data_IF_069385750600
#
_entry.id   IF_069385750600
#
_cell.length_a   1.000
_cell.length_b   1.000
_cell.length_c   1.000
_cell.angle_alpha   90.00
_cell.angle_beta   90.00
_cell.angle_gamma   90.00
#
_symmetry.space_group_name_H-M   'P 1'
#
loop_
_entity.id
_entity.type
_entity.pdbx_description
1 polymer ?
#
# COMPACT_ATOMS: atom_id res chain seq x y z
N UNK A 1 -1.84 11.92 -38.56
CA UNK A 1 -3.01 11.47 -38.56
C UNK A 1 -2.52 10.32 -37.73
N UNK A 2 -1.85 9.33 -37.90
CA UNK A 2 -1.76 7.92 -37.48
C UNK A 2 -0.55 8.08 -35.99
N UNK A 3 0.03 9.12 -35.69
CA UNK A 3 0.56 9.80 -34.60
C UNK A 3 -0.09 9.49 -33.23
N UNK A 4 -1.82 10.76 -33.78
CA UNK A 4 -2.71 10.48 -32.65
C UNK A 4 -3.49 9.58 -31.88
N UNK A 5 -3.51 8.61 -32.95
CA UNK A 5 -4.08 7.78 -32.42
C UNK A 5 -3.08 6.37 -32.12
N UNK A 6 -1.88 6.44 -32.31
CA UNK A 6 -1.38 5.57 -31.62
C UNK A 6 -0.77 6.58 -29.99
N UNK A 7 -0.89 7.61 -29.72
CA UNK A 7 -0.65 8.24 -28.41
C UNK A 7 -1.65 8.01 -27.82
N UNK A 8 -3.39 8.29 -28.28
CA UNK A 8 -4.86 8.13 -27.92
C UNK A 8 -5.06 6.21 -27.46
N UNK A 9 -4.00 5.55 -28.14
CA UNK A 9 -4.23 4.26 -27.93
C UNK A 9 -2.74 4.13 -26.43
N UNK A 10 -1.84 4.24 -26.73
CA UNK A 10 -0.90 4.10 -25.71
C UNK A 10 -1.68 4.69 -24.14
N UNK A 11 -2.20 6.07 -23.97
CA UNK A 11 -2.46 6.30 -23.00
C UNK A 11 -3.35 5.63 -22.54
N UNK A 12 -4.66 5.05 -23.41
CA UNK A 12 -5.76 3.85 -22.71
C UNK A 12 -4.67 2.89 -22.03
N UNK A 13 -4.21 2.42 -22.92
CA UNK A 13 -3.52 0.81 -22.53
C UNK A 13 -2.76 1.40 -20.94
N UNK A 14 -1.68 2.02 -21.10
CA UNK A 14 -1.38 2.41 -19.82
C UNK A 14 -2.50 3.15 -18.64
N UNK A 15 -3.67 3.50 -18.51
CA UNK A 15 -4.54 3.38 -17.89
C UNK A 15 -5.12 2.85 -17.62
N UNK A 16 -5.46 1.61 -18.02
CA UNK A 16 -5.92 0.22 -18.06
C UNK A 16 -5.06 -0.55 -16.79
N UNK A 17 -3.75 -0.58 -17.26
CA UNK A 17 -2.14 -1.26 -16.57
C UNK A 17 -2.07 -0.41 -15.25
N UNK A 18 -2.48 0.45 -15.55
CA UNK A 18 -2.34 1.80 -13.57
C UNK A 18 -3.35 1.61 -12.33
N UNK A 19 -4.54 1.22 -13.62
CA UNK A 19 -5.82 0.86 -12.69
C UNK A 19 -5.52 -0.60 -12.09
N UNK A 20 -5.25 -1.37 -13.16
CA UNK A 20 -4.85 -3.01 -12.34
C UNK A 20 -4.25 -2.85 -11.09
N UNK A 21 -2.98 -2.07 -11.46
CA UNK A 21 -1.67 -1.96 -10.41
C UNK A 21 -2.01 -1.58 -9.28
N UNK A 22 -3.05 -0.17 -9.25
CA UNK A 22 -3.46 0.20 -7.98
C UNK A 22 -4.59 -1.16 -7.59
N UNK A 23 -5.37 -1.59 -8.12
CA UNK A 23 -6.02 -2.99 -7.56
C UNK A 23 -5.52 -3.50 -6.81
N UNK A 24 -4.37 -4.43 -7.72
CA UNK A 24 -3.21 -5.22 -7.13
C UNK A 24 -2.78 -4.94 -5.79
N UNK A 25 -1.76 -3.37 -5.57
CA UNK A 25 -1.49 -2.84 -4.27
C UNK A 25 -2.84 -2.39 -3.45
N UNK A 26 -3.74 -2.41 -3.89
CA UNK A 26 -5.15 -2.41 -2.65
C UNK A 26 -5.42 -3.40 -1.83
N UNK A 27 -5.53 -4.61 -2.92
CA UNK A 27 -5.43 -6.29 -2.58
C UNK A 27 -4.06 -6.28 -1.03
N UNK A 28 -2.63 -5.77 -2.05
CA UNK A 28 -1.34 -5.79 -0.81
C UNK A 28 -1.59 -5.67 0.30
N UNK A 29 -1.50 -4.23 0.04
CA UNK A 29 -1.96 -3.20 1.31
C UNK A 29 -2.49 -3.87 2.28
N UNK A 30 -3.70 -4.71 2.20
CA UNK A 30 -4.87 -5.72 2.95
C UNK A 30 -3.78 -6.52 3.69
N UNK A 31 -2.84 -7.35 3.16
CA UNK A 31 -2.34 -8.44 3.58
C UNK A 31 -0.87 -7.24 4.53
N UNK A 32 -0.49 -6.49 3.91
CA UNK A 32 0.45 -5.21 4.54
C UNK A 32 -0.15 -5.36 5.94
N UNK A 33 -1.57 -4.93 6.41
CA UNK A 33 -1.75 -4.63 7.30
C UNK A 33 -1.70 -5.95 8.49
N UNK A 34 -2.02 -7.39 7.54
CA UNK A 34 -2.09 -8.43 8.60
C UNK A 34 -0.93 -8.08 9.29
N UNK A 35 0.02 -8.39 8.29
CA UNK A 35 1.13 -8.44 8.64
C UNK A 35 2.30 -7.75 9.58
N UNK A 36 1.90 -6.57 9.58
CA UNK A 36 2.72 -5.32 10.17
C UNK A 36 1.90 -5.36 11.22
N UNK A 37 0.81 -5.68 11.82
CA UNK A 37 -0.38 -6.28 13.28
C UNK A 37 0.07 -6.92 13.35
N UNK A 38 0.90 -8.36 13.13
CA UNK A 38 1.22 -9.49 13.53
C UNK A 38 2.80 -9.03 13.95
N UNK A 39 3.46 -8.21 13.08
CA UNK A 39 4.90 -7.92 13.54
C UNK A 39 4.66 -7.11 15.05
N UNK A 40 4.17 -5.90 15.34
CA UNK A 40 3.95 -5.21 15.73
C UNK A 40 3.12 -6.14 17.27
N UNK A 41 2.43 -6.55 17.37
CA UNK A 41 1.69 -7.56 18.43
C UNK A 41 2.83 -8.57 19.02
N UNK A 42 3.59 -9.25 17.94
CA UNK A 42 4.70 -9.92 18.59
C UNK A 42 6.06 -9.78 19.54
N UNK A 43 6.35 -7.87 18.94
CA UNK A 43 7.24 -7.38 19.66
C UNK A 43 7.11 -6.58 20.98
N UNK A 44 5.39 -6.14 20.70
CA UNK A 44 4.90 -5.87 22.04
C UNK A 44 4.60 -6.95 23.25
N UNK A 45 4.49 -8.03 23.05
CA UNK A 45 4.38 -9.35 24.13
C UNK A 45 5.58 -9.19 24.15
N UNK A 46 6.76 -9.64 23.67
CA UNK A 46 7.94 -9.64 23.94
C UNK A 46 8.66 -8.52 25.10
N UNK A 47 8.06 -7.33 25.12
CA UNK A 47 8.50 -6.52 25.98
C UNK A 47 7.47 -6.16 26.70
N UNK A 48 6.30 -6.26 27.19
CA UNK A 48 5.21 -6.23 27.77
C UNK A 48 4.55 -7.51 28.61
N UNK A 49 5.07 -8.48 28.98
CA UNK A 49 4.66 -10.01 29.06
C UNK A 49 2.93 -10.19 30.22
N UNK A 50 2.94 -8.90 30.83
CA UNK A 50 1.83 -8.87 32.03
C UNK A 50 0.59 -8.14 31.37
N UNK A 51 0.91 -7.51 29.79
CA UNK A 51 0.25 -6.26 29.21
C UNK A 51 -1.10 -7.36 28.92
N UNK A 52 -1.63 -7.99 29.00
CA UNK A 52 -2.95 -8.90 28.44
C UNK A 52 -3.91 -7.95 28.30
N UNK A 53 -4.46 -7.43 29.52
CA UNK A 53 -5.75 -6.46 29.46
C UNK A 53 -5.58 -5.32 28.44
N UNK A 54 -3.95 -4.40 28.21
CA UNK A 54 -3.96 -3.38 27.62
C UNK A 54 -3.87 -3.73 25.94
N UNK A 55 -4.05 -5.22 25.29
CA UNK A 55 -3.48 -5.95 23.93
C UNK A 55 -4.86 -5.40 23.22
N UNK A 56 -5.77 -5.68 23.74
CA UNK A 56 -6.69 -5.76 23.06
C UNK A 56 -7.41 -4.25 22.45
N UNK A 57 -7.15 -3.39 23.04
CA UNK A 57 -7.04 -1.80 22.93
C UNK A 57 -6.04 -1.31 22.34
N UNK A 58 -4.60 -1.72 22.42
CA UNK A 58 -3.64 -1.76 22.04
C UNK A 58 -3.97 -1.85 20.28
N UNK A 59 -4.31 -3.19 20.44
CA UNK A 59 -4.93 -4.02 19.27
C UNK A 59 -5.80 -3.33 18.26
N UNK A 60 -7.01 -2.69 18.59
CA UNK A 60 -7.82 -1.81 17.96
C UNK A 60 -7.25 -0.41 17.56
N UNK A 61 -6.31 0.19 18.22
CA UNK A 61 -5.99 1.24 17.98
C UNK A 61 -4.58 0.85 17.19
N UNK A 62 -4.23 0.44 17.01
CA UNK A 62 -3.08 0.06 15.55
C UNK A 62 -3.58 -0.13 14.31
N UNK A 63 -4.81 -1.05 14.76
CA UNK A 63 -5.65 -1.34 13.31
C UNK A 63 -6.10 0.37 12.90
N UNK A 64 -6.67 0.89 13.59
CA UNK A 64 -7.06 1.67 13.01
C UNK A 64 -6.37 2.79 12.34
N UNK A 65 -5.18 3.15 13.32
CA UNK A 65 -4.29 3.69 12.42
C UNK A 65 -3.26 3.34 11.14
N UNK A 66 -3.30 2.32 11.25
CA UNK A 66 -2.54 1.66 10.28
C UNK A 66 -3.85 1.35 8.57
N UNK A 67 -5.33 1.17 9.10
CA UNK A 67 -5.96 1.82 8.30
C UNK A 67 -6.44 3.41 7.76
N UNK A 68 -6.45 3.86 8.90
CA UNK A 68 -6.43 5.69 8.26
C UNK A 68 -5.01 6.12 7.34
N UNK A 69 -3.96 5.40 7.51
CA UNK A 69 -2.56 5.85 6.62
C UNK A 69 -2.54 4.95 5.10
N UNK A 70 -3.40 3.96 5.41
CA UNK A 70 -3.99 2.99 4.18
C UNK A 70 -4.59 3.49 3.21
N UNK A 71 -5.66 4.24 3.62
CA UNK A 71 -6.69 4.94 3.09
C UNK A 71 -5.99 5.85 2.80
N UNK A 72 -5.45 6.92 2.90
CA UNK A 72 -4.42 7.88 2.63
C UNK A 72 -3.17 8.25 1.52
N UNK A 73 -3.32 6.64 2.15
CA UNK A 73 -1.85 5.95 0.18
C UNK A 73 -2.76 5.98 -0.95
N UNK A 74 -4.00 4.99 -0.88
CA UNK A 74 -4.73 4.79 -1.94
C UNK A 74 -5.13 5.97 -2.57
N UNK A 75 -5.90 6.82 -1.47
CA UNK A 75 -6.81 7.84 -2.37
C UNK A 75 -5.64 8.97 -3.57
N UNK A 76 -4.52 9.11 -2.17
CA UNK A 76 -3.32 10.24 -2.59
C UNK A 76 -2.65 9.65 -3.48
N UNK A 77 -2.33 8.33 -3.85
CA UNK A 77 -2.04 7.48 -5.05
C UNK A 77 -2.64 7.59 -6.02
N UNK A 78 -3.75 7.53 -6.30
CA UNK A 78 -4.96 7.33 -7.10
C UNK A 78 -5.11 8.52 -7.63
N UNK A 79 -5.05 9.48 -6.98
CA UNK A 79 -5.15 11.43 -7.09
C UNK A 79 -4.11 11.60 -7.66
N UNK A 80 -2.45 11.42 -7.29
CA UNK A 80 -1.64 11.82 -7.77
C UNK A 80 -1.21 11.18 -9.17
N UNK A 81 -1.84 10.19 -9.35
CA UNK A 81 -1.52 9.04 -10.93
C UNK A 81 -2.43 9.94 -11.83
N UNK A 82 -3.61 10.28 -11.39
CA UNK A 82 -4.86 10.88 -12.50
C UNK A 82 -4.51 12.03 -12.28
N UNK A 83 -3.61 13.19 -11.88
CA UNK A 83 -3.19 14.38 -12.10
C UNK A 83 -1.91 14.31 -13.06
N UNK A 84 -0.90 13.38 -13.03
CA UNK A 84 0.20 13.16 -13.72
C UNK A 84 0.30 12.08 -14.71
N UNK A 85 -0.79 12.12 -15.09
CA UNK A 85 -0.72 10.54 -15.43
C UNK A 85 0.51 10.62 -16.59
N UNK A 86 1.25 9.74 -17.11
CA UNK A 86 1.95 9.71 -18.29
C UNK A 86 3.38 9.72 -17.49
N UNK A 87 3.56 10.63 -16.28
CA UNK A 87 4.98 10.81 -16.17
C UNK A 87 5.37 10.04 -15.25
N UNK A 88 6.80 10.06 -15.51
CA UNK A 88 7.75 9.12 -14.55
C UNK A 88 7.94 9.00 -13.23
N UNK A 89 7.30 10.27 -13.10
CA UNK A 89 7.31 10.30 -11.71
C UNK A 89 6.08 10.27 -10.75
N UNK A 90 4.46 9.45 -11.37
CA UNK A 90 3.77 9.29 -11.28
C UNK A 90 4.28 7.54 -10.82
N UNK A 91 4.75 6.89 -11.77
CA UNK A 91 5.25 5.66 -11.90
C UNK A 91 6.30 5.35 -10.58
N UNK A 92 7.29 6.61 -10.20
CA UNK A 92 8.44 5.78 -9.29
C UNK A 92 7.48 6.31 -7.98
N UNK A 93 6.40 6.77 -7.93
CA UNK A 93 5.46 7.09 -6.64
C UNK A 93 4.60 5.60 -6.27
N UNK A 94 4.47 4.82 -7.35
CA UNK A 94 3.76 3.72 -7.59
C UNK A 94 4.74 2.72 -7.04
N UNK A 95 6.23 2.89 -7.43
CA UNK A 95 7.04 1.98 -7.41
C UNK A 95 7.56 1.98 -5.63
N UNK A 96 7.39 2.53 -5.09
CA UNK A 96 8.11 3.16 -3.90
C UNK A 96 7.04 2.41 -3.00
N UNK A 97 5.98 2.49 -3.04
CA UNK A 97 4.41 1.88 -2.43
C UNK A 97 4.51 0.67 -2.67
N UNK A 98 4.83 0.37 -3.86
CA UNK A 98 4.87 -1.32 -4.07
C UNK A 98 6.18 -1.64 -3.29
N UNK A 99 7.29 -1.55 -3.43
CA UNK A 99 8.18 -1.85 -3.03
C UNK A 99 8.26 -2.20 -0.98
N UNK A 100 7.52 -0.94 -0.46
CA UNK A 100 7.62 -0.98 1.01
C UNK A 100 6.15 -1.84 1.29
N UNK A 101 5.45 -2.15 0.81
CA UNK A 101 4.33 -3.57 0.62
C UNK A 101 4.97 -4.68 0.54
N UNK A 102 5.56 -4.89 -0.52
CA UNK A 102 6.22 -6.14 -0.16
C UNK A 102 7.17 -6.22 0.58
N UNK A 103 8.28 -5.62 1.23
CA UNK A 103 9.29 -4.75 2.00
C UNK A 103 8.01 -5.79 3.21
N UNK A 104 7.29 -5.14 3.61
CA UNK A 104 6.81 -5.60 4.90
C UNK A 104 6.11 -6.49 4.93
N UNK A 105 5.44 -6.99 3.84
CA UNK A 105 4.63 -8.57 3.25
C UNK A 105 5.80 -9.81 4.15
N UNK A 106 7.23 -9.39 3.52
CA UNK A 106 8.27 -10.40 3.41
C UNK A 106 8.90 -10.50 5.23
N UNK A 107 8.76 -9.16 5.68
CA UNK A 107 9.32 -9.04 7.07
C UNK A 107 9.36 -9.80 8.54
N UNK A 108 8.23 -10.90 8.07
CA UNK A 108 7.50 -11.67 9.25
C UNK A 108 8.31 -12.97 8.81
N UNK A 109 8.88 -12.88 7.64
CA UNK A 109 9.68 -13.77 7.60
C UNK A 109 11.02 -14.85 8.34
N UNK A 110 11.49 -13.25 8.31
CA UNK A 110 12.86 -12.78 9.41
C UNK A 110 13.00 -12.75 10.23
N UNK A 111 11.74 -12.70 10.99
CA UNK A 111 11.49 -11.61 12.83
C UNK A 111 10.19 -12.81 13.25
#
# INVERSE_FOLDING_TARGET
MQTLEQQRQQTKTAAIVASVLWVLTTILGIFTIIYTRLIILRTYIRFVPDGANALSLFNIIIVLVMAAFFIAIVIGGVEYHRTRYGSPQSWRVFATVLALEIGIVLLPLFL
#
